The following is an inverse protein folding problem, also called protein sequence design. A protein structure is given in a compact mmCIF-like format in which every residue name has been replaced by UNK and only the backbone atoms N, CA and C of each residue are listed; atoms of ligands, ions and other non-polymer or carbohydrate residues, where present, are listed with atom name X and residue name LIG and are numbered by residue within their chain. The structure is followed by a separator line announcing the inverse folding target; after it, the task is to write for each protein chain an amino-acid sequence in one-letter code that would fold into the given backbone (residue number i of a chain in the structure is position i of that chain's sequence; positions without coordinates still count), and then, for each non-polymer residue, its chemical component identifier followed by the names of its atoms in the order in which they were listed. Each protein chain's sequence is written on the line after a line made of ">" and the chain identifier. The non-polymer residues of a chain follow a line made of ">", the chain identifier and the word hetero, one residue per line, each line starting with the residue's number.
data_IF_541150707587
#
_entry.id   IF_541150707587
#
_cell.length_a   1.000
_cell.length_b   1.000
_cell.length_c   1.000
_cell.angle_alpha   90.00
_cell.angle_beta   90.00
_cell.angle_gamma   90.00
#
_symmetry.space_group_name_H-M   'P 1'
#
loop_
_entity.id
_entity.type
_entity.pdbx_description
1 polymer ?
#
# COMPACT_ATOMS: atom_id res chain seq x y z
N UNK A 1 -1.75 4.49 7.99
CA UNK A 1 -1.04 3.23 8.45
C UNK A 1 -1.74 2.49 9.95
N UNK A 2 -1.92 3.30 10.82
CA UNK A 2 -2.78 2.81 12.18
C UNK A 2 -3.82 2.45 12.26
N UNK A 3 -4.65 2.54 11.92
CA UNK A 3 -6.26 2.60 11.38
C UNK A 3 -5.79 0.94 10.57
N UNK A 4 -5.31 0.70 9.80
CA UNK A 4 -4.82 -0.75 8.67
C UNK A 4 -4.69 -1.54 10.40
N UNK A 5 -3.32 -1.28 10.83
CA UNK A 5 -3.02 -2.27 11.76
C UNK A 5 -4.10 -2.23 12.90
N UNK A 6 -4.60 -1.70 13.60
CA UNK A 6 -5.75 -1.76 14.75
C UNK A 6 -6.39 -2.69 14.23
N UNK A 7 -6.93 -2.00 12.89
CA UNK A 7 -8.29 -2.81 12.81
C UNK A 7 -7.79 -4.36 12.43
N UNK A 8 -6.53 -4.80 12.12
CA UNK A 8 -5.84 -5.88 12.17
C UNK A 8 -5.40 -7.02 13.03
N UNK A 9 -5.48 -6.16 14.14
CA UNK A 9 -5.44 -6.82 15.78
C UNK A 9 -6.68 -7.19 15.79
N UNK A 10 -7.75 -5.88 16.02
CA UNK A 10 -9.47 -6.36 16.04
C UNK A 10 -9.77 -7.38 15.39
N UNK A 11 -9.57 -7.99 14.32
CA UNK A 11 -10.06 -8.50 13.42
C UNK A 11 -9.52 -9.96 14.08
N UNK A 12 -8.14 -10.55 14.65
CA UNK A 12 -8.33 -11.26 15.80
C UNK A 12 -8.81 -11.65 16.75
N UNK A 13 -9.48 -10.63 17.06
CA UNK A 13 -10.35 -10.68 17.87
C UNK A 13 -10.04 -10.32 19.81
N UNK A 14 -8.53 -9.64 19.40
CA UNK A 14 -7.59 -9.44 20.78
C UNK A 14 -9.16 -8.68 22.07
N UNK A 15 -8.60 -8.42 23.39
CA UNK A 15 -9.41 -7.52 23.93
C UNK A 15 -8.79 -6.27 24.37
N UNK A 16 -7.74 -5.52 23.78
CA UNK A 16 -7.23 -4.46 23.52
C UNK A 16 -5.86 -4.31 22.85
N UNK A 17 -5.99 -3.18 22.34
CA UNK A 17 -4.37 -2.43 21.89
C UNK A 17 -3.64 -1.67 22.70
N UNK A 18 -2.63 -2.17 23.21
CA UNK A 18 -1.64 -1.26 23.37
C UNK A 18 -0.41 -0.77 22.54
N UNK A 19 -0.37 0.76 23.01
CA UNK A 19 -0.30 1.63 22.18
C UNK A 19 1.30 2.04 22.58
N UNK A 20 2.84 1.59 22.37
CA UNK A 20 4.47 2.13 22.18
C UNK A 20 4.81 3.33 21.87
N UNK A 21 5.46 4.19 23.04
CA UNK A 21 6.06 4.97 22.19
C UNK A 21 5.59 5.88 21.40
N UNK A 22 4.20 6.69 21.60
CA UNK A 22 3.24 7.98 20.66
C UNK A 22 3.85 8.89 21.93
N UNK A 23 4.48 8.76 22.92
CA UNK A 23 5.16 10.36 23.43
C UNK A 23 6.33 11.04 22.67
N UNK A 24 6.44 9.94 21.40
CA UNK A 24 7.78 10.81 20.77
C UNK A 24 6.83 11.98 19.58
N UNK A 25 5.49 11.82 19.91
CA UNK A 25 4.41 12.51 18.99
C UNK A 25 3.92 13.93 19.68
N UNK A 26 4.71 14.07 21.15
CA UNK A 26 4.57 15.29 21.55
C UNK A 26 5.08 16.65 21.07
N UNK A 27 4.39 17.82 20.84
CA UNK A 27 3.11 18.49 21.55
C UNK A 27 2.13 17.25 20.52
N UNK A 28 0.65 17.26 21.62
CA UNK A 28 0.01 16.47 20.78
C UNK A 28 -1.31 17.60 19.87
N UNK A 29 -0.77 17.12 18.66
CA UNK A 29 -2.22 17.75 17.71
C UNK A 29 -3.68 17.51 17.37
N UNK A 30 -4.44 18.20 17.04
CA UNK A 30 -5.81 17.33 16.47
C UNK A 30 -5.96 16.16 16.30
N UNK A 31 -4.69 16.07 14.91
CA UNK A 31 -4.91 14.69 14.34
C UNK A 31 -4.58 13.27 15.30
N UNK A 32 -3.49 13.84 16.26
CA UNK A 32 -3.42 12.64 17.38
C UNK A 32 -4.51 12.23 18.52
N UNK A 33 -5.48 13.71 18.86
CA UNK A 33 -6.62 12.61 19.55
C UNK A 33 -7.48 12.51 18.67
N UNK A 34 -7.83 12.72 17.09
CA UNK A 34 -8.60 11.70 16.56
C UNK A 34 -7.68 10.31 16.68
N UNK A 35 -6.92 10.09 16.73
CA UNK A 35 -6.57 8.73 16.21
C UNK A 35 -6.90 8.06 17.38
N UNK A 36 -6.51 8.64 18.79
CA UNK A 36 -6.98 8.02 20.35
C UNK A 36 -8.48 7.41 20.18
N UNK A 37 -9.27 8.68 19.65
CA UNK A 37 -10.95 8.42 20.12
C UNK A 37 -11.02 7.43 18.79
N UNK A 38 -10.84 7.10 17.92
CA UNK A 38 -11.16 5.99 17.25
C UNK A 38 -10.34 4.53 17.62
N UNK A 39 -8.60 4.05 17.70
CA UNK A 39 -8.41 3.33 18.25
C UNK A 39 -9.30 1.86 18.82
N UNK A 40 -10.16 2.43 19.89
CA UNK A 40 -10.91 1.41 20.52
C UNK A 40 -11.93 0.82 19.80
N UNK A 41 -12.33 1.26 18.63
CA UNK A 41 -13.63 1.26 18.21
C UNK A 41 -13.84 1.15 16.43
N UNK A 42 -13.40 0.11 16.36
CA UNK A 42 -12.76 -0.51 14.97
C UNK A 42 -14.39 -0.34 14.05
N UNK A 43 -15.70 -0.44 14.28
CA UNK A 43 -16.41 0.18 13.43
C UNK A 43 -16.60 1.37 12.84
N UNK A 44 -16.18 2.39 13.62
CA UNK A 44 -15.72 3.64 13.34
C UNK A 44 -14.55 4.23 12.14
N UNK A 45 -13.82 3.18 12.21
CA UNK A 45 -12.51 3.14 11.70
C UNK A 45 -13.27 2.06 9.82
N UNK A 46 -13.70 1.62 9.92
CA UNK A 46 -14.07 0.22 9.47
C UNK A 46 -14.00 0.49 8.04
N UNK A 47 -15.12 1.94 7.91
CA UNK A 47 -14.71 2.97 6.51
C UNK A 47 -14.00 4.29 6.10
N UNK A 48 -12.82 4.21 6.87
CA UNK A 48 -11.93 5.30 7.20
C UNK A 48 -10.89 4.62 6.12
N UNK A 49 -10.33 5.26 5.41
CA UNK A 49 -9.10 5.58 4.92
C UNK A 49 -7.81 4.44 5.67
N UNK A 50 -7.27 3.51 4.79
CA UNK A 50 -6.63 2.49 5.57
C UNK A 50 -5.31 2.29 4.42
N UNK A 51 -4.25 2.19 5.10
CA UNK A 51 -2.87 2.08 4.17
C UNK A 51 -2.07 0.66 4.83
N UNK A 52 -2.18 -0.55 4.05
CA UNK A 52 -1.19 -1.59 4.71
C UNK A 52 0.12 -1.65 3.37
N UNK A 53 1.21 -2.06 4.65
CA UNK A 53 2.00 -2.79 4.12
C UNK A 53 2.65 -3.92 4.63
N UNK A 54 4.02 -4.48 3.63
CA UNK A 54 4.60 -4.93 4.06
C UNK A 54 6.05 -4.41 4.51
N UNK A 55 6.45 -4.82 6.24
CA UNK A 55 7.52 -4.46 6.50
C UNK A 55 9.13 -4.69 5.58
N UNK A 56 10.03 -3.59 5.43
CA UNK A 56 11.53 -3.94 4.60
C UNK A 56 11.88 -4.13 5.79
N UNK A 57 12.85 -4.89 5.55
CA UNK A 57 13.97 -4.77 6.42
C UNK A 57 15.13 -3.51 6.04
N UNK A 58 15.33 -2.97 7.42
CA UNK A 58 16.47 -1.89 7.32
C UNK A 58 17.64 -2.41 8.05
N UNK A 59 18.58 -1.87 7.64
CA UNK A 59 20.19 -2.61 8.63
C UNK A 59 19.89 -1.69 9.76
N UNK A 60 19.15 -1.44 10.50
CA UNK A 60 19.20 -0.77 12.25
C UNK A 60 18.19 -1.13 12.38
N UNK A 61 17.39 -2.27 12.50
CA UNK A 61 16.36 -2.61 13.13
C UNK A 61 16.48 -3.83 14.56
N UNK A 62 15.51 -3.38 15.68
CA UNK A 62 16.26 -4.65 16.14
C UNK A 62 15.59 -5.94 15.85
N UNK A 63 16.42 -7.12 16.16
CA UNK A 63 16.44 -8.72 16.01
C UNK A 63 14.95 -8.65 16.08
N UNK A 64 13.92 -8.38 15.39
CA UNK A 64 12.45 -8.96 14.86
C UNK A 64 12.85 -10.60 14.94
N UNK A 65 11.50 -11.39 15.44
CA UNK A 65 11.75 -12.84 15.81
C UNK A 65 11.06 -13.43 14.49
N UNK A 66 10.73 -12.29 13.61
CA UNK A 66 10.36 -12.50 12.31
C UNK A 66 11.19 -11.72 11.23
N UNK A 67 11.76 -12.31 10.27
CA UNK A 67 12.40 -11.58 9.26
C UNK A 67 11.42 -10.72 8.57
N UNK A 68 11.57 -9.53 8.30
CA UNK A 68 11.07 -8.91 7.29
C UNK A 68 10.92 -8.89 5.65
N UNK A 69 9.45 -9.54 5.80
CA UNK A 69 9.13 -10.49 3.77
C UNK A 69 9.56 -9.30 2.85
N UNK A 70 10.27 -8.29 2.95
CA UNK A 70 10.70 -7.27 1.96
C UNK A 70 12.62 -6.89 2.67
N UNK A 71 13.62 -7.04 1.91
CA UNK A 71 13.59 -6.68 0.15
C UNK A 71 13.42 -8.22 -0.42
N UNK A 72 12.97 -8.71 -1.74
CA UNK A 72 13.08 -9.72 -2.25
C UNK A 72 13.76 -9.58 -3.87
N UNK A 73 14.49 -10.63 -4.43
CA UNK A 73 15.03 -10.46 -5.78
C UNK A 73 14.34 -11.31 -6.55
N UNK A 74 14.12 -10.68 -7.33
CA UNK A 74 13.40 -11.21 -8.62
C UNK A 74 14.40 -12.00 -9.27
N UNK A 75 14.31 -13.26 -9.34
CA UNK A 75 15.10 -14.16 -10.66
C UNK A 75 13.96 -14.29 -11.96
N UNK A 76 14.84 -14.65 -13.01
CA UNK A 76 13.53 -14.88 -13.89
C UNK A 76 12.76 -15.95 -13.68
N UNK A 77 11.36 -16.01 -14.55
CA UNK A 77 10.75 -17.14 -14.32
C UNK A 77 10.48 -17.47 -13.09
N UNK A 78 11.18 -16.53 -11.46
CA UNK A 78 10.81 -17.14 -10.25
C UNK A 78 10.03 -16.53 -9.60
N UNK A 79 8.21 -17.02 -9.22
CA UNK A 79 7.45 -15.62 -8.60
C UNK A 79 8.05 -16.41 -7.67
N UNK A 80 8.02 -14.53 -7.01
CA UNK A 80 8.10 -14.43 -5.36
C UNK A 80 6.64 -14.30 -4.43
N UNK A 81 6.56 -14.89 -3.98
CA UNK A 81 5.24 -15.28 -3.09
C UNK A 81 4.88 -14.15 -1.43
N UNK A 82 4.21 -13.47 -1.20
CA UNK A 82 4.03 -12.81 -0.55
C UNK A 82 2.52 -12.46 0.37
N UNK A 83 2.34 -12.70 1.62
CA UNK A 83 1.01 -12.78 2.21
C UNK A 83 0.51 -10.76 2.90
N UNK A 84 -0.50 -10.41 2.05
CA UNK A 84 -0.34 -9.06 2.73
C UNK A 84 -2.40 -9.70 3.86
N UNK A 85 -1.97 -9.79 5.00
CA UNK A 85 -3.61 -9.59 5.84
C UNK A 85 -3.66 -8.01 5.63
N UNK A 86 -5.30 -8.01 5.35
CA UNK A 86 -5.82 -7.15 5.32
C UNK A 86 -7.47 -6.82 5.85
N UNK A 87 -7.96 -6.11 6.87
CA UNK A 87 -9.51 -6.59 7.77
C UNK A 87 -10.39 -5.59 6.85
N UNK A 88 -9.88 -5.35 5.92
CA UNK A 88 -11.30 -4.61 5.53
C UNK A 88 -12.35 -4.88 4.66
N UNK A 89 -13.35 -5.17 4.60
CA UNK A 89 -14.25 -5.79 3.77
C UNK A 89 -14.83 -4.85 2.63
N UNK A 90 -13.76 -4.68 1.46
CA UNK A 90 -14.54 -4.29 0.62
C UNK A 90 -15.74 -4.69 -0.27
N UNK A 91 -16.24 -5.69 -0.30
CA UNK A 91 -17.42 -5.99 -1.03
C UNK A 91 -18.58 -5.53 -0.04
N UNK A 92 -18.70 -5.51 1.07
CA UNK A 92 -19.57 -4.86 1.75
C UNK A 92 -19.70 -3.53 1.49
N UNK A 93 -18.27 -2.63 1.30
CA UNK A 93 -18.48 -1.01 1.11
C UNK A 93 -18.28 -0.87 0.05
N UNK A 94 -18.32 -1.37 -1.04
CA UNK A 94 -18.51 -1.56 -2.62
C UNK A 94 -20.01 -1.69 -2.81
N UNK A 95 -20.92 -2.74 -2.12
CA UNK A 95 -22.47 -2.67 -1.95
C UNK A 95 -23.08 -1.36 -1.51
N UNK A 96 -22.18 -1.14 -0.71
CA UNK A 96 -23.18 0.56 -0.27
C UNK A 96 -22.40 2.14 -1.34
N UNK A 97 -21.90 1.74 -1.94
CA UNK A 97 -21.02 2.80 -2.61
C UNK A 97 -20.43 3.26 -2.31
N UNK A 98 -19.25 3.17 -1.40
CA UNK A 98 -18.67 3.99 -0.33
C UNK A 98 -16.92 3.67 -0.73
N UNK A 99 -16.50 2.37 -1.53
CA UNK A 99 -15.44 1.93 -1.75
C UNK A 99 -15.17 3.37 -2.78
N UNK A 100 -14.22 4.37 -2.47
CA UNK A 100 -13.61 5.53 -3.26
C UNK A 100 -12.84 5.21 -4.78
N UNK A 101 -11.49 4.50 -3.84
CA UNK A 101 -10.31 3.57 -4.64
C UNK A 101 -9.70 3.04 -3.64
N UNK A 102 -8.98 1.95 -4.72
CA UNK A 102 -8.12 1.06 -4.15
C UNK A 102 -7.38 0.65 -4.85
N UNK A 103 -5.64 1.12 -4.36
CA UNK A 103 -4.53 1.18 -4.64
C UNK A 103 -3.37 -0.33 -4.35
N UNK A 104 -3.10 -0.94 -5.58
CA UNK A 104 -2.06 -1.81 -4.77
C UNK A 104 -0.60 -1.05 -5.59
N UNK A 105 0.52 -0.71 -4.64
CA UNK A 105 1.80 -0.38 -5.39
C UNK A 105 2.32 -1.46 -5.12
N UNK A 106 3.64 -1.30 -6.30
CA UNK A 106 4.95 -2.09 -5.45
C UNK A 106 6.04 -1.53 -6.43
N UNK A 107 6.67 -1.52 -5.44
CA UNK A 107 8.06 -0.62 -5.56
C UNK A 107 9.10 -2.17 -6.25
N UNK A 108 10.09 -1.56 -7.34
CA UNK A 108 10.83 -2.25 -7.83
C UNK A 108 12.60 -1.48 -8.04
N UNK A 109 13.34 -2.12 -7.51
CA UNK A 109 14.88 -1.61 -7.75
C UNK A 109 15.10 -2.47 -8.74
N UNK A 110 15.98 -1.26 -9.76
CA UNK A 110 16.62 -2.18 -10.40
C UNK A 110 16.28 -2.83 -11.88
N UNK A 111 14.85 -2.43 -12.04
CA UNK A 111 13.89 -2.30 -13.35
C UNK A 111 14.55 -1.11 -14.01
N UNK A 112 13.81 -1.91 -15.50
CA UNK A 112 14.65 -0.82 -16.15
C UNK A 112 12.68 -0.91 -17.42
N UNK A 113 12.65 0.02 -18.58
CA UNK A 113 11.11 0.08 -19.17
C UNK A 113 11.10 -1.40 -19.64
N UNK A 114 11.96 -2.06 -20.33
CA UNK A 114 11.71 -2.73 -20.97
C UNK A 114 11.68 -4.26 -20.85
N UNK A 115 12.14 -4.39 -19.36
CA UNK A 115 11.97 -5.64 -18.15
C UNK A 115 9.87 -5.56 -18.32
N UNK A 116 9.27 -7.17 -18.21
CA UNK A 116 8.21 -7.67 -18.19
C UNK A 116 8.21 -8.36 -16.85
N UNK A 117 7.62 -7.47 -15.88
CA UNK A 117 7.23 -7.92 -14.69
C UNK A 117 5.66 -8.28 -14.49
N UNK A 118 5.04 -9.52 -14.10
CA UNK A 118 3.63 -10.16 -14.07
C UNK A 118 3.66 -9.60 -12.22
N UNK A 119 2.18 -9.11 -12.49
CA UNK A 119 1.89 -8.94 -11.07
C UNK A 119 0.53 -9.36 -10.89
N UNK A 120 0.33 -10.51 -9.31
CA UNK A 120 -0.96 -10.78 -9.12
C UNK A 120 -1.33 -11.06 -8.05
N UNK A 121 -2.53 -11.25 -7.80
CA UNK A 121 -3.49 -10.92 -6.31
C UNK A 121 -4.25 -12.34 -6.54
N UNK A 122 -4.35 -12.88 -5.70
CA UNK A 122 -5.02 -14.17 -5.08
C UNK A 122 -5.55 -15.04 -6.40
N UNK A 123 -4.49 -15.11 -6.85
CA UNK A 123 -4.15 -15.90 -8.17
C UNK A 123 -4.45 -15.45 -9.46
N UNK A 124 -5.02 -14.41 -9.34
CA UNK A 124 -5.81 -13.34 -10.50
C UNK A 124 -4.07 -12.67 -11.17
N UNK A 125 -4.37 -12.90 -12.25
CA UNK A 125 -3.01 -11.59 -12.96
C UNK A 125 -3.40 -10.42 -13.08
N UNK A 126 -2.96 -9.48 -12.49
CA UNK A 126 -3.54 -7.81 -12.57
C UNK A 126 -3.53 -7.47 -13.84
N UNK A 127 -4.19 -6.91 -14.45
CA UNK A 127 -4.29 -6.37 -15.66
C UNK A 127 -3.71 -4.99 -16.17
N UNK A 128 -2.49 -4.94 -17.26
CA UNK A 128 -2.05 -3.79 -17.49
C UNK A 128 -2.93 -2.11 -17.34
N UNK A 129 -4.21 -2.41 -18.12
CA UNK A 129 -4.97 -1.28 -17.66
C UNK A 129 -5.25 -0.51 -16.67
N UNK A 130 -5.18 -1.81 -15.53
CA UNK A 130 -5.66 -0.88 -14.22
C UNK A 130 -3.80 -0.72 -13.50
N UNK A 131 -3.18 -0.41 -14.38
CA UNK A 131 -1.35 -0.61 -14.09
C UNK A 131 -1.10 1.03 -14.81
N UNK A 132 -0.36 1.72 -13.57
CA UNK A 132 0.39 3.11 -13.86
C UNK A 132 1.45 2.76 -13.44
N UNK A 133 2.63 3.17 -14.31
CA UNK A 133 4.59 2.86 -14.12
C UNK A 133 4.41 4.31 -13.82
N UNK A 134 5.30 4.61 -12.56
CA UNK A 134 6.07 6.14 -12.15
C UNK A 134 7.55 5.76 -11.81
N UNK A 135 8.75 6.37 -13.00
CA UNK A 135 9.45 6.21 -13.04
C UNK A 135 10.17 6.83 -11.94
N UNK A 136 10.82 6.43 -10.83
CA UNK A 136 11.54 7.39 -9.74
C UNK A 136 12.92 7.06 -9.67
N UNK A 137 13.48 6.21 -10.71
CA UNK A 137 14.82 5.49 -11.00
C UNK A 137 15.83 6.56 -10.04
N UNK A 138 15.13 8.08 -10.41
CA UNK A 138 16.53 9.31 -9.87
C UNK A 138 15.51 9.99 -8.87
N UNK A 139 15.28 10.15 -7.79
CA UNK A 139 15.26 11.55 -7.26
C UNK A 139 16.27 12.24 -6.37
N UNK A 140 16.15 13.54 -6.37
CA UNK A 140 17.51 14.83 -6.03
C UNK A 140 16.03 15.19 -5.35
N UNK A 141 16.76 15.59 -3.96
CA UNK A 141 16.11 16.62 -3.02
C UNK A 141 17.82 17.07 -2.90
N UNK A 142 17.83 18.75 -2.59
CA UNK A 142 19.22 19.16 -2.56
C UNK A 142 20.38 19.19 -1.96
N UNK A 143 21.91 19.12 -1.80
CA UNK A 143 23.02 18.98 -3.05
C UNK A 143 23.35 17.62 -2.49
N UNK A 144 23.02 16.95 -1.05
CA UNK A 144 23.42 15.81 -1.45
C UNK A 144 22.57 14.51 -0.55
N UNK A 145 20.72 14.62 -0.88
CA UNK A 145 19.77 13.74 -0.69
C UNK A 145 19.94 13.10 -2.12
N UNK A 146 20.18 11.92 -2.25
CA UNK A 146 20.16 10.72 -3.68
C UNK A 146 19.50 9.72 -3.36
N UNK A 147 18.22 8.91 -3.66
CA UNK A 147 17.46 8.37 -3.38
C UNK A 147 17.29 7.77 -4.65
N UNK A 148 17.78 6.42 -4.97
CA UNK A 148 17.73 5.29 -5.78
C UNK A 148 16.44 4.64 -5.74
N UNK A 149 15.32 5.39 -6.51
CA UNK A 149 13.78 4.68 -5.85
C UNK A 149 13.36 3.53 -6.85
N UNK A 150 13.84 3.11 -7.88
CA UNK A 150 12.84 2.27 -8.96
C UNK A 150 12.27 2.75 -9.63
N UNK A 151 11.12 1.89 -10.25
CA UNK A 151 10.10 2.03 -10.60
C UNK A 151 8.42 1.80 -9.37
N UNK A 152 7.90 2.38 -9.27
CA UNK A 152 6.21 2.63 -8.95
C UNK A 152 5.59 1.75 -9.71
N UNK A 153 4.85 0.72 -9.61
CA UNK A 153 3.69 -0.17 -10.45
C UNK A 153 2.68 0.06 -9.49
N UNK A 154 1.93 0.73 -9.49
CA UNK A 154 0.92 1.53 -8.87
C UNK A 154 -0.79 1.07 -10.08
N UNK A 155 -1.46 -0.19 -9.64
CA UNK A 155 -2.18 -0.57 -9.94
C UNK A 155 -3.84 0.12 -8.90
N UNK A 156 -4.74 0.69 -9.70
CA UNK A 156 -6.42 1.20 -9.73
C UNK A 156 -6.90 -0.09 -9.24
N UNK A 157 -7.16 -0.88 -8.35
CA UNK A 157 -8.09 -2.05 -8.51
C UNK A 157 -9.52 -1.85 -8.62
N UNK A 158 -10.31 -2.15 -10.10
CA UNK A 158 -11.40 -2.24 -9.95
C UNK A 158 -12.06 -3.59 -8.19
N UNK A 159 -13.62 -3.80 -8.85
CA UNK A 159 -14.57 -4.57 -7.96
C UNK A 159 -14.56 -5.93 -8.51
N UNK A 160 -13.50 -6.41 -9.19
CA UNK A 160 -13.36 -7.70 -9.77
C UNK A 160 -12.10 -8.33 -9.43
N UNK A 161 -10.80 -7.04 -9.21
CA UNK A 161 -9.89 -7.35 -8.45
C UNK A 161 -9.57 -6.84 -6.92
N UNK A 162 -10.40 -7.02 -5.93
CA UNK A 162 -10.43 -6.32 -4.82
C UNK A 162 -9.85 -7.42 -3.99
N UNK A 163 -8.71 -6.75 -3.01
CA UNK A 163 -8.34 -7.81 -2.22
C UNK A 163 -9.77 -8.12 -1.32
N UNK A 164 -9.32 -9.11 -0.85
CA UNK A 164 -10.72 -9.86 0.31
C UNK A 164 -10.35 -9.71 1.63
N UNK A 165 -11.07 -9.78 2.86
CA UNK A 165 -10.54 -9.69 4.15
C UNK A 165 -10.35 -10.61 4.30
N UNK A 166 -8.96 -10.85 5.22
CA UNK A 166 -8.11 -11.85 5.86
C UNK A 166 -6.88 -11.57 5.08
N UNK A 167 -5.92 -12.65 4.92
CA UNK A 167 -4.89 -12.87 3.82
C UNK A 167 -5.01 -13.17 2.14
N UNK A 168 -4.56 -12.45 1.85
CA UNK A 168 -4.11 -11.80 0.57
C UNK A 168 -2.86 -12.32 0.21
N UNK A 169 -3.09 -13.42 -1.19
CA UNK A 169 -1.73 -13.79 -1.48
C UNK A 169 -1.43 -12.86 -3.03
N UNK A 170 0.47 -12.51 -2.47
CA UNK A 170 0.67 -11.68 -3.88
C UNK A 170 1.75 -12.43 -4.65
N UNK A 171 1.96 -12.03 -5.89
CA UNK A 171 3.25 -12.97 -7.11
C UNK A 171 3.62 -12.03 -7.48
N UNK A 172 4.70 -11.94 -7.15
CA UNK A 172 5.28 -10.61 -8.03
C UNK A 172 6.32 -11.80 -9.44
N UNK A 173 6.41 -11.70 -10.73
CA UNK A 173 7.00 -12.53 -11.49
C UNK A 173 7.97 -11.83 -12.55
N UNK A 174 9.04 -11.92 -12.34
CA UNK A 174 10.25 -11.05 -13.55
C UNK A 174 10.10 -12.58 -15.06
N UNK A 175 9.31 -12.30 -16.06
CA UNK A 175 9.12 -12.27 -16.45
C UNK A 175 10.50 -12.55 -17.86
N UNK A 176 10.85 -11.14 -18.09
CA UNK A 176 11.59 -10.67 -19.51
C UNK A 176 12.52 -9.61 -18.72
N UNK A 177 13.87 -9.96 -18.98
CA UNK A 177 15.16 -8.79 -18.50
C UNK A 177 15.61 -8.53 -19.78
N UNK A 178 15.74 -6.84 -19.83
CA UNK A 178 16.48 -6.50 -20.57
C UNK A 178 18.04 -7.14 -21.01
N UNK A 179 18.34 -7.39 -22.23
CA UNK A 179 19.32 -8.55 -22.77
C UNK A 179 20.86 -7.61 -22.21
N UNK A 180 20.79 -6.05 -22.43
CA UNK A 180 21.76 -5.29 -21.98
C UNK A 180 22.22 -5.06 -20.90
N UNK A 181 21.78 -5.72 -19.86
CA UNK A 181 21.95 -5.52 -18.70
C UNK A 181 22.30 -6.74 -17.83
N UNK A 182 23.71 -6.35 -17.90
CA UNK A 182 25.05 -7.76 -17.05
C UNK A 182 24.74 -7.78 -15.75
N UNK A 183 23.63 -7.00 -15.13
CA UNK A 183 23.53 -6.96 -13.54
C UNK A 183 22.03 -7.90 -13.07
N UNK A 184 22.07 -8.90 -12.66
CA UNK A 184 21.15 -9.61 -12.26
C UNK A 184 19.61 -8.74 -11.45
N UNK A 185 20.37 -7.42 -10.54
CA UNK A 185 19.80 -7.14 -9.79
C UNK A 185 18.35 -6.47 -10.16
N UNK A 186 17.35 -6.87 -9.36
CA UNK A 186 15.66 -6.37 -9.91
C UNK A 186 15.39 -6.84 -8.50
N UNK A 187 15.19 -6.28 -7.67
CA UNK A 187 14.40 -6.26 -6.24
C UNK A 187 12.87 -5.83 -6.11
N UNK A 188 12.28 -6.36 -5.85
CA UNK A 188 10.93 -5.74 -4.71
C UNK A 188 10.93 -5.48 -3.52
N UNK A 189 11.10 -4.40 -3.39
CA UNK A 189 11.18 -3.34 -2.21
C UNK A 189 10.28 -3.13 -1.30
N UNK A 190 9.02 -2.71 -2.05
CA UNK A 190 7.75 -2.03 -1.29
C UNK A 190 6.78 -2.94 -1.99
N UNK A 191 5.79 -3.00 -0.88
CA UNK A 191 4.30 -3.80 -1.69
C UNK A 191 3.37 -3.16 -0.60
N UNK A 192 2.68 -2.15 -0.70
CA UNK A 192 1.91 -1.26 -0.16
C UNK A 192 0.13 -1.42 -0.79
N UNK A 193 -0.75 -1.28 0.17
CA UNK A 193 -1.93 -1.26 -0.08
C UNK A 193 -2.91 -0.12 0.57
N UNK A 194 -3.78 0.87 -0.67
CA UNK A 194 -4.37 1.68 0.61
C UNK A 194 -5.74 1.66 -0.03
N UNK A 195 -6.81 1.80 0.72
CA UNK A 195 -8.28 1.63 1.01
C UNK A 195 -8.76 3.38 0.83
N UNK A 196 -9.57 3.64 -0.07
CA UNK A 196 -10.19 5.05 0.55
C UNK A 196 -11.69 4.80 0.28
N UNK A 197 -12.36 5.43 1.40
CA UNK A 197 -13.62 5.75 1.53
C UNK A 197 -14.02 6.92 1.34
N UNK A 198 -15.41 6.98 1.10
CA UNK A 198 -16.32 7.88 1.11
C UNK A 198 -16.69 8.57 2.27
N UNK A 199 -17.27 9.31 2.84
CA UNK A 199 -18.02 9.29 4.18
C UNK A 199 -19.79 8.63 3.98
N UNK A 200 -20.18 8.81 2.68
CA UNK A 200 -21.73 8.55 2.24
C UNK A 200 -21.26 8.00 0.69
N UNK A 201 -22.32 7.17 0.29
CA UNK A 201 -22.28 6.99 -0.77
C UNK A 201 -22.45 8.36 -1.86
N UNK A 202 -21.94 9.16 -2.98
CA UNK A 202 -21.37 9.84 -3.74
C UNK A 202 -20.90 11.17 -2.63
N UNK A 203 -20.55 11.15 -1.84
CA UNK A 203 -19.88 12.57 -0.87
C UNK A 203 -18.65 12.65 -1.31
N UNK A 204 -18.42 13.76 -0.72
CA UNK A 204 -17.13 14.87 -1.63
C UNK A 204 -15.96 14.13 -0.81
N UNK A 205 -14.51 13.61 -1.34
CA UNK A 205 -13.33 13.71 -1.10
C UNK A 205 -12.32 14.49 0.06
N UNK A 206 -12.81 16.03 -0.36
CA UNK A 206 -12.28 16.92 0.75
C UNK A 206 -12.94 17.88 0.62
N UNK A 207 -13.00 19.43 1.09
CA UNK A 207 -13.92 20.86 1.46
C UNK A 207 -14.11 20.76 -0.08
N UNK A 208 -12.49 20.96 -1.33
CA UNK A 208 -12.91 20.65 -2.50
C UNK A 208 -11.88 19.90 -2.94
N UNK A 209 -13.05 19.04 -3.49
CA UNK A 209 -12.63 17.44 -4.05
C UNK A 209 -12.23 17.84 -5.27
N UNK A 210 -10.62 17.08 -5.53
CA UNK A 210 -9.79 17.43 -6.22
C UNK A 210 -10.21 17.39 -7.80
N UNK A 211 -11.60 16.20 -8.07
CA UNK A 211 -12.00 16.06 -9.04
C UNK A 211 -12.66 17.10 -9.80
N UNK A 212 -12.68 18.00 -8.79
CA UNK A 212 -13.69 18.48 -9.16
C UNK A 212 -12.80 20.15 -10.22
N UNK A 213 -13.39 20.65 -10.92
CA UNK A 213 -12.27 21.27 -12.15
C UNK A 213 -11.20 22.44 -11.63
N UNK A 214 -11.41 23.66 -12.43
CA UNK A 214 -10.35 24.44 -11.61
C UNK A 214 -10.87 25.38 -11.14
N UNK A 215 -11.95 25.70 -11.66
CA UNK A 215 -13.50 26.54 -11.23
C UNK A 215 -13.99 26.68 -9.55
N UNK A 216 -14.05 25.49 -8.95
CA UNK A 216 -14.49 25.00 -8.17
C UNK A 216 -13.08 24.88 -7.05
N UNK A 217 -11.70 25.04 -7.76
CA UNK A 217 -11.04 25.58 -6.45
C UNK A 217 -10.49 26.61 -5.86
N UNK A 218 -11.54 28.32 -6.32
CA UNK A 218 -10.91 29.38 -6.17
C UNK A 218 -11.79 29.32 -4.64
N UNK A 219 -12.25 28.94 -3.55
CA UNK A 219 -13.01 28.98 -2.63
C UNK A 219 -12.04 29.05 -1.35
#
# INVERSE_FOLDING_TARGET
>A
MLRAAACNFWDQGVDGLYVSEWFHLWPYEASFYEKLRELPYPSIMAAKDKYYFLLTNTQDGPAVSRPNPLPRQLDLDQPVELELTIADDLQKWGEADRVHEVLLRFRIHGNVETDRIQFALNGQILPDDLRRKINSLYKMDGPRYRVMGGYWHIFKLDAAHWPVRGKNRIEVTLLERDADLADPYCTLTDVELETKYLKGRNFHRAYVDPDLGPAERKV
#
